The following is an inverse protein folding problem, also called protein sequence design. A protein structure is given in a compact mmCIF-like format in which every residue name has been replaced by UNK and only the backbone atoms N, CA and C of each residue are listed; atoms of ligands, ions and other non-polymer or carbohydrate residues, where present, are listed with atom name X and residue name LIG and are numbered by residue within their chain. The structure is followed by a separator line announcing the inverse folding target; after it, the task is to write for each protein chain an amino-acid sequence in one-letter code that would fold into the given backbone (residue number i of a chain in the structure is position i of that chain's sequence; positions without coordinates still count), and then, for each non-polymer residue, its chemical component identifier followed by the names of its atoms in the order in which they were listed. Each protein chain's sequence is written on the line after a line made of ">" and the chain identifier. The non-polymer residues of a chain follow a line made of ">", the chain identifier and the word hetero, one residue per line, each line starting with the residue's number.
data_IF_833813951513
#
_entry.id   IF_833813951513
#
_cell.length_a   1.000
_cell.length_b   1.000
_cell.length_c   1.000
_cell.angle_alpha   90.00
_cell.angle_beta   90.00
_cell.angle_gamma   90.00
#
_symmetry.space_group_name_H-M   'P 1'
#
loop_
_entity.id
_entity.type
_entity.pdbx_description
1 polymer ?
#
# COMPACT_ATOMS: atom_id res chain seq x y z
N UNK A 1 -17.21 -4.81 -38.56
CA UNK A 1 -15.81 -5.30 -38.25
C UNK A 1 -15.58 -4.97 -36.99
N UNK A 2 -15.70 -5.75 -35.99
CA UNK A 2 -15.71 -5.81 -34.61
C UNK A 2 -13.93 -5.53 -34.16
N UNK A 3 -13.37 -4.45 -33.43
CA UNK A 3 -11.92 -4.37 -33.18
C UNK A 3 -11.65 -5.31 -32.56
N UNK A 4 -10.43 -6.02 -33.09
CA UNK A 4 -9.51 -6.95 -32.38
C UNK A 4 -9.48 -6.79 -30.83
N UNK A 5 -9.75 -7.53 -30.26
CA UNK A 5 -9.75 -7.41 -28.79
C UNK A 5 -8.51 -7.77 -28.16
N UNK A 6 -7.59 -7.89 -28.85
CA UNK A 6 -6.41 -8.37 -28.49
C UNK A 6 -5.63 -7.22 -27.32
N UNK A 7 -4.80 -7.57 -26.32
CA UNK A 7 -3.98 -6.72 -25.54
C UNK A 7 -3.16 -6.46 -26.34
N UNK A 8 -2.46 -4.72 -25.75
CA UNK A 8 -1.33 -4.24 -26.15
C UNK A 8 0.02 -5.31 -26.04
N UNK A 9 0.86 -5.36 -27.28
CA UNK A 9 1.50 -6.84 -27.31
C UNK A 9 2.93 -6.74 -25.85
N UNK A 10 2.50 -7.67 -25.59
CA UNK A 10 3.56 -8.56 -24.46
C UNK A 10 4.73 -8.08 -24.11
N UNK A 11 5.49 -7.36 -24.76
CA UNK A 11 6.69 -6.75 -24.94
C UNK A 11 6.91 -5.58 -23.79
N UNK A 12 6.05 -5.39 -23.62
CA UNK A 12 6.15 -3.81 -22.40
C UNK A 12 6.02 -4.23 -20.85
N UNK A 13 5.23 -5.52 -20.95
CA UNK A 13 5.32 -6.29 -19.60
C UNK A 13 6.41 -7.17 -19.14
N UNK A 14 7.10 -7.65 -19.70
CA UNK A 14 8.32 -8.52 -19.32
C UNK A 14 9.47 -7.36 -19.24
N UNK A 15 9.80 -6.15 -19.64
CA UNK A 15 10.46 -5.38 -19.42
C UNK A 15 10.14 -3.88 -18.26
N UNK A 16 8.70 -3.62 -17.82
CA UNK A 16 8.08 -3.64 -16.54
C UNK A 16 8.39 -4.47 -15.23
N UNK A 17 8.29 -5.75 -15.60
CA UNK A 17 8.39 -6.93 -14.35
C UNK A 17 10.68 -7.11 -14.15
N UNK A 18 10.77 -6.84 -15.17
CA UNK A 18 12.45 -6.54 -14.99
C UNK A 18 12.76 -5.52 -14.32
N UNK A 19 12.20 -3.96 -14.43
CA UNK A 19 12.20 -3.13 -13.58
C UNK A 19 12.39 -3.42 -12.54
N UNK A 20 10.57 -3.39 -11.92
CA UNK A 20 10.25 -3.45 -10.70
C UNK A 20 10.71 -4.92 -10.26
N UNK A 21 11.81 -5.84 -10.37
CA UNK A 21 12.23 -6.68 -9.95
C UNK A 21 14.06 -6.21 -9.45
N UNK A 22 14.48 -5.11 -10.54
CA UNK A 22 15.62 -4.47 -10.09
C UNK A 22 17.17 -6.02 -10.20
N UNK A 23 17.85 -5.65 -8.98
CA UNK A 23 18.61 -6.52 -8.32
C UNK A 23 18.54 -7.28 -7.17
N UNK A 24 17.10 -7.41 -7.02
CA UNK A 24 16.20 -8.34 -5.75
C UNK A 24 16.59 -9.86 -5.80
N UNK A 25 17.44 -10.32 -4.76
CA UNK A 25 17.09 -11.69 -4.49
C UNK A 25 16.59 -12.34 -5.16
N UNK A 26 16.61 -13.75 -5.97
CA UNK A 26 16.02 -14.57 -6.32
C UNK A 26 14.56 -15.19 -6.18
N UNK A 27 15.39 -15.53 -4.53
CA UNK A 27 13.74 -15.72 -3.75
C UNK A 27 13.02 -15.13 -2.70
N UNK A 28 12.91 -13.51 -3.14
CA UNK A 28 12.15 -12.25 -3.25
C UNK A 28 10.87 -12.67 -3.70
N UNK A 29 9.54 -11.91 -3.73
CA UNK A 29 8.59 -12.07 -4.48
C UNK A 29 8.02 -10.70 -4.78
N UNK A 30 7.75 -11.14 -6.42
CA UNK A 30 6.30 -9.52 -6.51
C UNK A 30 4.86 -10.07 -6.70
N UNK A 31 4.51 -9.21 -5.98
CA UNK A 31 2.88 -9.32 -5.38
C UNK A 31 2.08 -9.15 -6.84
N UNK A 32 1.11 -10.26 -7.13
CA UNK A 32 -0.03 -9.91 -7.69
C UNK A 32 -0.87 -9.74 -7.33
N UNK A 33 -1.78 -8.40 -7.36
CA UNK A 33 -3.20 -8.66 -6.71
C UNK A 33 -4.38 -8.60 -7.80
N UNK A 34 -5.68 -9.12 -7.57
CA UNK A 34 -6.45 -9.20 -8.69
C UNK A 34 -8.01 -8.55 -7.75
N UNK A 35 -8.85 -7.98 -8.24
CA UNK A 35 -9.92 -8.08 -7.75
C UNK A 35 -10.98 -9.36 -8.00
N UNK A 36 -11.74 -9.85 -7.36
CA UNK A 36 -12.25 -10.95 -7.10
C UNK A 36 -13.77 -10.52 -6.77
N UNK A 37 -13.88 -9.62 -6.94
CA UNK A 37 -15.76 -9.02 -5.90
C UNK A 37 -15.52 -7.31 -6.35
N UNK A 38 -16.53 -6.90 -5.88
CA UNK A 38 -17.26 -5.82 -5.71
C UNK A 38 -15.48 -4.89 -4.95
N UNK A 39 -15.37 -5.35 -3.90
CA UNK A 39 -14.46 -4.83 -3.22
C UNK A 39 -13.54 -5.67 -2.48
N UNK A 40 -13.35 -6.84 -2.73
CA UNK A 40 -12.33 -7.81 -2.47
C UNK A 40 -11.33 -7.52 -3.46
N UNK A 41 -10.45 -8.23 -2.76
CA UNK A 41 -8.47 -8.64 -3.70
C UNK A 41 -8.28 -9.73 -3.42
N UNK A 42 -7.77 -10.19 -3.74
CA UNK A 42 -6.53 -11.56 -3.88
C UNK A 42 -5.24 -11.50 -4.44
N UNK A 43 -4.59 -11.93 -3.91
CA UNK A 43 -3.16 -12.01 -4.21
C UNK A 43 -2.53 -13.06 -4.54
N UNK A 44 -1.10 -13.11 -4.85
CA UNK A 44 -0.09 -14.34 -5.72
C UNK A 44 0.87 -13.61 -5.21
N UNK A 45 1.69 -14.69 -4.70
CA UNK A 45 3.31 -13.80 -4.86
C UNK A 45 4.28 -14.91 -6.09
N UNK A 46 4.93 -14.00 -6.23
CA UNK A 46 5.50 -14.97 -7.91
C UNK A 46 7.14 -15.04 -7.48
N UNK A 47 8.23 -15.52 -7.52
CA UNK A 47 9.41 -15.40 -7.55
C UNK A 47 9.96 -14.47 -8.28
N UNK A 48 10.76 -13.49 -8.02
CA UNK A 48 11.78 -12.44 -8.71
C UNK A 48 12.44 -13.24 -10.22
N UNK A 49 12.95 -14.61 -9.99
CA UNK A 49 13.52 -15.27 -10.55
C UNK A 49 12.32 -16.10 -11.67
N UNK A 50 11.08 -16.03 -11.51
CA UNK A 50 10.09 -16.77 -12.59
C UNK A 50 9.54 -15.71 -12.98
N UNK A 51 9.92 -15.13 -13.57
CA UNK A 51 9.07 -13.56 -14.22
C UNK A 51 7.76 -14.37 -15.13
N UNK A 52 8.11 -15.53 -16.06
CA UNK A 52 7.34 -16.07 -16.78
C UNK A 52 5.78 -16.13 -16.44
N UNK A 53 6.33 -17.25 -14.96
CA UNK A 53 4.50 -17.64 -14.55
C UNK A 53 4.23 -16.43 -14.12
N UNK A 54 4.59 -15.31 -13.76
CA UNK A 54 4.04 -14.36 -13.19
C UNK A 54 3.34 -13.26 -14.26
N UNK A 55 4.00 -13.63 -15.55
CA UNK A 55 3.76 -12.67 -17.29
C UNK A 55 2.42 -13.64 -17.11
N UNK A 56 2.12 -15.01 -17.29
CA UNK A 56 1.23 -15.73 -17.56
C UNK A 56 0.03 -15.77 -16.68
N UNK A 57 0.12 -15.41 -15.24
CA UNK A 57 -0.67 -15.08 -14.42
C UNK A 57 -1.76 -13.59 -14.95
N UNK A 58 -0.71 -12.83 -14.76
CA UNK A 58 -0.90 -11.22 -15.07
C UNK A 58 -1.83 -11.01 -16.49
N UNK A 59 -1.75 -12.19 -17.30
CA UNK A 59 -1.92 -12.06 -18.57
C UNK A 59 -3.22 -12.81 -18.77
N UNK A 60 -3.58 -13.62 -18.15
CA UNK A 60 -5.07 -14.77 -17.66
C UNK A 60 -5.95 -14.53 -16.92
N UNK A 61 -5.18 -13.23 -15.55
CA UNK A 61 -6.38 -12.57 -14.90
C UNK A 61 -7.17 -11.51 -15.43
N UNK A 62 -6.02 -10.56 -16.17
CA UNK A 62 -6.26 -9.06 -16.60
C UNK A 62 -7.36 -9.28 -18.31
N UNK A 63 -7.77 -11.00 -18.66
CA UNK A 63 -8.99 -11.24 -19.33
C UNK A 63 -9.93 -10.61 -18.64
N UNK A 64 -10.23 -10.82 -17.42
CA UNK A 64 -11.53 -10.52 -16.94
C UNK A 64 -11.67 -9.70 -15.59
N UNK A 65 -10.63 -8.99 -15.39
CA UNK A 65 -10.76 -7.75 -13.72
C UNK A 65 -9.46 -7.15 -14.09
N UNK A 66 -9.78 -6.10 -13.16
CA UNK A 66 -8.28 -5.03 -12.72
C UNK A 66 -7.26 -6.23 -11.89
N UNK A 67 -5.88 -6.00 -12.48
CA UNK A 67 -4.85 -6.31 -12.06
C UNK A 67 -3.85 -5.63 -12.15
N UNK A 68 -2.99 -5.86 -10.50
CA UNK A 68 -1.98 -4.80 -9.79
C UNK A 68 -0.97 -5.10 -9.58
N UNK A 69 0.26 -4.70 -9.92
CA UNK A 69 1.67 -5.72 -8.99
C UNK A 69 2.14 -4.14 -8.28
N UNK A 70 3.19 -5.24 -7.30
CA UNK A 70 3.68 -4.43 -6.01
C UNK A 70 4.79 -3.92 -7.28
N UNK A 71 4.84 -2.30 -6.25
CA UNK A 71 6.19 -1.41 -7.02
C UNK A 71 7.37 -1.97 -6.33
N UNK A 72 7.82 -2.89 -4.90
CA UNK A 72 8.73 -3.21 -5.26
C UNK A 72 8.84 -4.68 -4.47
N UNK A 73 9.62 -5.16 -4.44
CA UNK A 73 9.83 -6.90 -3.87
C UNK A 73 9.53 -7.27 -2.69
N UNK A 74 8.76 -8.20 -2.10
CA UNK A 74 8.96 -8.65 -0.69
C UNK A 74 9.65 -9.41 -0.61
N UNK A 75 9.99 -9.45 0.66
CA UNK A 75 11.17 -10.53 1.63
C UNK A 75 9.99 -12.08 1.68
N UNK A 76 8.38 -11.75 1.58
CA UNK A 76 7.95 -12.88 2.16
C UNK A 76 6.70 -12.87 1.61
N UNK A 77 5.67 -13.97 0.98
CA UNK A 77 4.63 -13.92 0.64
C UNK A 77 3.50 -13.35 1.57
N UNK A 78 3.37 -12.03 1.81
CA UNK A 78 2.82 -11.21 2.89
C UNK A 78 2.41 -9.63 1.58
N UNK A 79 1.93 -8.91 1.10
CA UNK A 79 1.28 -8.10 0.64
C UNK A 79 1.43 -6.92 1.51
N UNK A 80 1.98 -7.07 2.79
CA UNK A 80 2.31 -5.72 3.93
C UNK A 80 3.12 -5.06 3.75
N UNK A 81 3.05 -3.54 3.88
CA UNK A 81 4.35 -2.84 4.10
C UNK A 81 5.73 -3.21 4.82
N UNK A 82 5.12 -4.32 5.67
CA UNK A 82 6.51 -4.80 6.45
C UNK A 82 7.05 -5.77 5.50
N UNK A 83 6.28 -6.65 4.87
CA UNK A 83 6.95 -7.46 3.98
C UNK A 83 8.50 -7.13 2.70
N UNK A 84 8.41 -5.20 2.56
CA UNK A 84 8.72 -5.34 1.69
C UNK A 84 10.42 -4.67 1.65
N UNK A 85 10.62 -5.66 1.04
CA UNK A 85 12.71 -5.94 1.13
C UNK A 85 13.11 -4.34 0.44
N UNK A 86 14.73 -4.42 -0.02
CA UNK A 86 15.12 -3.40 -1.07
C UNK A 86 14.17 -2.63 -1.83
N UNK A 87 14.24 -1.62 -2.62
CA UNK A 87 13.06 -0.87 -3.69
C UNK A 87 14.61 -0.34 -4.17
N UNK A 88 14.01 -1.34 -5.96
CA UNK A 88 15.02 -0.94 -7.03
C UNK A 88 14.52 0.13 -7.80
N UNK A 89 13.27 1.02 -7.67
CA UNK A 89 12.70 1.83 -8.31
C UNK A 89 12.05 2.79 -7.45
N UNK A 90 12.09 3.97 -8.23
CA UNK A 90 11.13 5.20 -7.85
C UNK A 90 10.34 4.92 -8.53
N UNK A 91 8.71 5.66 -8.34
CA UNK A 91 7.89 5.78 -9.06
C UNK A 91 6.80 6.94 -8.95
N UNK A 92 5.99 6.96 -9.54
CA UNK A 92 4.80 8.61 -9.04
C UNK A 92 3.97 7.59 -9.83
N UNK A 93 2.30 7.94 -9.30
CA UNK A 93 1.69 8.43 -9.95
C UNK A 93 0.55 9.35 -10.28
N UNK A 94 0.82 9.76 -11.62
CA UNK A 94 0.21 10.87 -11.83
C UNK A 94 -1.52 11.32 -12.36
N UNK A 95 -2.19 11.65 -11.53
CA UNK A 95 -3.81 12.01 -12.08
C UNK A 95 -3.76 13.14 -12.37
N UNK A 96 -4.60 13.28 -13.30
CA UNK A 96 -4.69 14.55 -14.41
C UNK A 96 -3.82 14.78 -15.35
N UNK A 97 -4.19 16.14 -16.29
CA UNK A 97 -3.33 16.22 -17.52
C UNK A 97 -2.25 17.29 -16.69
N UNK A 98 -1.60 17.89 -16.17
CA UNK A 98 -1.09 18.91 -15.00
C UNK A 98 0.02 18.19 -14.27
N UNK A 99 -0.35 17.10 -14.04
CA UNK A 99 0.98 15.67 -13.30
C UNK A 99 1.89 15.11 -14.26
N UNK A 100 0.78 14.85 -15.19
CA UNK A 100 1.38 13.98 -16.59
C UNK A 100 2.12 14.69 -17.23
N UNK A 101 1.87 16.08 -17.42
CA UNK A 101 2.69 16.96 -18.31
C UNK A 101 3.83 17.51 -17.73
N UNK A 102 3.58 17.49 -16.50
CA UNK A 102 5.30 17.69 -15.35
C UNK A 102 5.89 16.32 -15.44
N UNK A 103 5.33 15.13 -15.81
CA UNK A 103 6.17 14.30 -15.86
C UNK A 103 6.77 14.28 -16.66
N UNK A 104 6.14 14.29 -17.90
CA UNK A 104 6.61 14.09 -19.14
C UNK A 104 8.36 15.38 -19.84
N UNK A 105 8.09 16.22 -19.04
CA UNK A 105 8.89 17.62 -18.80
C UNK A 105 10.40 17.37 -17.73
N UNK A 106 10.20 16.45 -16.78
CA UNK A 106 11.04 16.05 -15.55
C UNK A 106 12.29 15.82 -16.30
N UNK A 107 13.54 15.97 -15.50
CA UNK A 107 14.69 15.27 -15.51
C UNK A 107 15.60 15.07 -14.40
N UNK A 108 15.65 13.72 -14.24
CA UNK A 108 15.76 13.06 -15.31
C UNK A 108 14.51 12.40 -15.72
N UNK A 109 14.23 11.86 -17.00
CA UNK A 109 13.28 11.30 -17.45
C UNK A 109 12.74 9.97 -16.98
N UNK A 110 11.92 9.58 -16.68
CA UNK A 110 11.65 8.29 -16.73
C UNK A 110 12.19 7.23 -17.12
N UNK A 111 12.71 6.20 -17.32
CA UNK A 111 12.92 5.26 -17.89
C UNK A 111 11.66 4.23 -18.73
N UNK A 112 10.73 4.95 -17.77
CA UNK A 112 9.59 3.84 -18.03
C UNK A 112 8.25 4.62 -17.62
N UNK A 113 7.04 5.20 -18.81
CA UNK A 113 6.09 5.65 -18.77
C UNK A 113 4.71 4.89 -18.58
N UNK A 114 3.68 4.59 -17.99
CA UNK A 114 2.86 3.68 -17.89
C UNK A 114 1.04 4.33 -17.97
N UNK A 115 0.33 4.50 -19.59
CA UNK A 115 -0.36 5.26 -19.05
C UNK A 115 -1.66 4.01 -18.57
N UNK A 116 -2.38 4.82 -17.75
CA UNK A 116 -3.25 4.27 -16.88
C UNK A 116 -4.18 3.54 -17.24
N UNK A 117 -4.95 4.38 -18.20
CA UNK A 117 -5.94 3.71 -18.97
C UNK A 117 -7.20 4.66 -18.39
N UNK A 118 -6.90 5.39 -17.88
CA UNK A 118 -7.77 7.02 -17.06
C UNK A 118 -7.48 7.74 -17.97
N UNK A 119 -8.00 8.24 -18.90
CA UNK A 119 -7.50 9.57 -19.48
C UNK A 119 -6.19 10.14 -19.40
N UNK A 120 -5.88 11.29 -19.18
CA UNK A 120 -4.05 12.04 -19.05
C UNK A 120 -3.35 10.91 -18.20
N UNK A 121 -4.01 9.72 -17.24
CA UNK A 121 -3.12 9.39 -15.85
C UNK A 121 -2.38 8.25 -16.33
N UNK A 122 -1.08 8.59 -16.02
CA UNK A 122 0.07 7.66 -15.90
C UNK A 122 0.87 7.83 -14.94
N UNK A 123 2.11 6.42 -15.16
CA UNK A 123 2.50 6.24 -13.91
C UNK A 123 4.26 6.36 -14.71
N UNK A 124 4.93 6.92 -13.71
CA UNK A 124 6.47 7.30 -14.38
C UNK A 124 7.56 6.36 -13.28
N UNK A 125 8.50 6.22 -13.81
CA UNK A 125 9.71 5.20 -12.73
C UNK A 125 11.17 5.38 -13.48
N UNK A 126 11.64 5.16 -12.33
CA UNK A 126 13.31 5.80 -12.55
C UNK A 126 14.00 3.97 -11.83
N UNK A 127 14.29 3.13 -12.69
CA UNK A 127 14.68 1.99 -12.13
C UNK A 127 16.36 2.78 -11.35
N UNK A 128 16.88 2.19 -10.14
CA UNK A 128 17.71 2.34 -9.65
C UNK A 128 19.39 1.31 -9.91
N UNK A 129 19.85 2.11 -9.51
CA UNK A 129 21.94 1.34 -10.08
C UNK A 129 21.60 0.74 -8.64
N UNK A 130 21.82 1.13 -7.65
CA UNK A 130 21.64 0.39 -5.86
C UNK A 130 19.94 0.80 -5.44
N UNK A 131 19.77 -0.17 -4.61
CA UNK A 131 18.80 -0.23 -3.94
C UNK A 131 18.20 0.67 -2.64
N UNK A 132 17.44 1.71 -2.14
CA UNK A 132 16.95 1.95 -1.37
C UNK A 132 16.10 1.14 -0.29
N UNK A 133 16.46 1.58 1.00
CA UNK A 133 15.69 0.49 1.84
C UNK A 133 14.08 1.51 1.52
N UNK A 134 12.99 0.30 1.94
CA UNK A 134 11.73 0.49 2.18
C UNK A 134 11.47 2.39 2.18
N UNK A 135 11.61 2.55 3.80
CA UNK A 135 11.67 4.36 4.21
C UNK A 135 12.10 5.27 3.33
N UNK A 136 13.26 5.14 3.14
CA UNK A 136 13.75 5.81 1.84
C UNK A 136 13.40 6.55 0.95
N UNK A 137 12.98 5.08 0.22
CA UNK A 137 12.52 5.40 -1.10
C UNK A 137 10.61 5.75 -0.93
N UNK A 138 10.57 5.79 0.04
CA UNK A 138 9.27 6.26 0.57
C UNK A 138 8.89 7.80 0.63
N UNK A 139 10.19 8.58 1.28
CA UNK A 139 10.62 9.81 1.29
C UNK A 139 11.11 10.45 -0.39
N UNK A 140 11.56 8.94 -0.74
CA UNK A 140 11.71 9.75 -2.15
C UNK A 140 10.55 10.12 -3.18
N UNK A 141 9.58 9.02 -3.06
CA UNK A 141 8.67 8.88 -3.67
C UNK A 141 7.70 10.21 -3.96
N UNK A 142 7.45 10.59 -2.18
CA UNK A 142 6.91 11.31 -1.61
C UNK A 142 7.24 13.09 -2.02
N UNK A 143 8.28 13.23 -2.62
CA UNK A 143 9.14 14.25 -2.93
C UNK A 143 9.01 14.41 -4.09
N UNK A 144 9.18 13.35 -4.75
CA UNK A 144 9.06 13.56 -6.36
C UNK A 144 7.46 13.68 -6.50
N UNK A 145 6.15 13.35 -6.00
CA UNK A 145 4.66 13.12 -6.09
C UNK A 145 4.57 15.05 -6.03
N UNK A 146 5.06 15.50 -4.65
CA UNK A 146 5.13 16.98 -4.49
C UNK A 146 5.62 17.96 -5.09
N UNK A 147 6.85 17.28 -6.27
CA UNK A 147 7.73 18.21 -7.50
C UNK A 147 6.52 17.91 -8.46
N UNK A 148 6.25 17.07 -8.93
CA UNK A 148 4.96 17.02 -9.99
C UNK A 148 3.60 17.05 -9.52
N UNK A 149 3.09 17.53 -8.46
CA UNK A 149 2.12 17.50 -8.65
C UNK A 149 0.98 16.29 -8.21
N UNK A 150 1.82 15.31 -8.05
CA UNK A 150 0.96 14.01 -8.19
C UNK A 150 0.31 13.45 -7.42
N UNK A 151 0.01 11.92 -7.25
CA UNK A 151 -0.77 11.81 -6.02
C UNK A 151 -0.22 11.34 -4.62
N UNK A 152 -0.19 12.34 -3.81
CA UNK A 152 0.73 12.10 -2.51
C UNK A 152 0.23 10.80 -1.88
N UNK A 153 -0.60 10.21 -1.94
CA UNK A 153 -0.94 8.62 -1.49
C UNK A 153 -0.47 7.63 -1.83
N UNK A 154 0.12 8.14 -3.69
CA UNK A 154 0.69 6.59 -3.80
C UNK A 154 2.16 6.74 -3.83
N UNK A 155 3.35 7.09 -2.56
CA UNK A 155 4.26 6.99 -2.64
C UNK A 155 5.22 5.82 -1.38
N UNK A 156 3.83 5.35 -0.74
CA UNK A 156 4.19 3.90 -0.03
C UNK A 156 4.99 2.64 -0.62
N UNK A 157 5.62 2.27 0.23
CA UNK A 157 6.66 1.03 -0.64
C UNK A 157 6.26 -0.15 -0.82
N UNK A 158 4.38 -0.43 0.20
CA UNK A 158 3.77 -1.67 -0.38
C UNK A 158 2.84 -1.35 -1.63
N UNK A 159 3.18 -0.21 -2.10
CA UNK A 159 2.29 0.38 -3.37
C UNK A 159 2.10 -0.58 -4.65
N UNK A 160 1.22 -0.54 -5.13
CA UNK A 160 0.25 -1.82 -6.16
C UNK A 160 -0.02 -0.50 -7.38
N UNK A 161 0.47 -0.56 -8.80
CA UNK A 161 0.14 -0.12 -10.00
C UNK A 161 -0.79 -1.36 -10.86
N UNK A 162 -1.19 -0.44 -11.86
CA UNK A 162 -1.43 -0.85 -13.00
C UNK A 162 -0.63 -1.75 -13.77
N UNK A 163 -0.26 -2.56 -14.28
CA UNK A 163 1.33 -3.39 -15.11
C UNK A 163 0.84 -3.39 -16.77
N UNK A 164 1.42 -2.47 -17.38
CA UNK A 164 1.22 -2.76 -19.33
C UNK A 164 0.92 -4.14 -19.39
N UNK A 165 0.35 -3.46 -20.42
CA UNK A 165 -0.34 -4.87 -21.30
C UNK A 165 -1.77 -5.58 -20.79
N UNK A 166 -2.49 -4.84 -19.73
CA UNK A 166 -3.57 -5.27 -19.54
C UNK A 166 -4.86 -4.34 -19.94
N UNK A 167 -5.96 -4.20 -19.14
CA UNK A 167 -6.93 -3.44 -19.08
C UNK A 167 -7.38 -2.71 -17.55
N UNK A 168 -8.18 -1.54 -17.42
CA UNK A 168 -8.49 -1.43 -16.92
C UNK A 168 -10.25 -1.11 -17.05
N UNK A 169 -10.59 -2.23 -16.07
CA UNK A 169 -12.26 -2.07 -15.87
C UNK A 169 -12.93 -0.93 -15.17
N UNK A 170 -12.19 -0.14 -14.70
CA UNK A 170 -13.56 1.03 -14.17
C UNK A 170 -14.09 1.65 -15.04
N UNK A 171 -13.60 1.67 -16.06
CA UNK A 171 -14.36 1.83 -17.80
C UNK A 171 -15.52 1.08 -18.12
N UNK A 172 -16.63 1.09 -19.09
CA UNK A 172 -16.99 0.70 -19.92
C UNK A 172 -17.29 0.71 -20.99
N UNK A 173 -16.93 0.48 -22.53
CA UNK A 173 -15.66 -0.95 -22.31
C UNK A 173 -14.17 -0.37 -21.09
N UNK A 174 -13.86 -1.37 -21.27
CA UNK A 174 -12.16 -1.27 -19.98
C UNK A 174 -11.55 -0.94 -21.44
N UNK A 175 -10.72 -0.01 -20.45
CA UNK A 175 -9.39 0.67 -21.58
C UNK A 175 -8.13 -0.14 -21.41
N UNK A 176 -7.21 -0.01 -22.70
CA UNK A 176 -5.59 -0.51 -22.33
C UNK A 176 -4.61 0.26 -21.51
N UNK A 177 -4.17 -0.51 -20.42
CA UNK A 177 -3.02 -0.06 -19.96
C UNK A 177 -1.64 -0.28 -20.87
N UNK A 178 -0.71 0.93 -21.17
CA UNK A 178 -0.27 1.02 -22.25
C UNK A 178 1.07 1.59 -22.02
N UNK A 179 2.36 1.26 -22.46
CA UNK A 179 3.60 1.59 -22.29
C UNK A 179 3.41 3.11 -23.46
N UNK A 180 3.90 3.99 -22.69
CA UNK A 180 4.14 5.71 -23.33
C UNK A 180 5.33 5.35 -23.72
N UNK A 181 6.08 5.32 -22.74
CA UNK A 181 7.51 5.36 -23.38
C UNK A 181 8.62 4.16 -22.65
N UNK A 182 9.98 3.79 -22.98
CA UNK A 182 10.69 2.49 -22.30
C UNK A 182 11.78 3.03 -22.57
N UNK A 183 12.61 3.51 -22.13
CA UNK A 183 14.31 3.53 -22.25
C UNK A 183 15.25 2.69 -21.38
N UNK A 184 15.84 1.98 -21.53
CA UNK A 184 17.37 1.64 -21.08
C UNK A 184 18.03 2.78 -20.63
N UNK A 185 17.58 3.04 -19.00
CA UNK A 185 17.88 3.69 -18.19
C UNK A 185 18.24 3.68 -16.59
N UNK A 186 19.64 3.71 -15.81
CA UNK A 186 19.42 3.50 -14.55
C UNK A 186 19.83 4.07 -14.16
N UNK A 187 19.32 4.81 -12.83
CA UNK A 187 20.11 6.32 -12.25
C UNK A 187 20.17 5.88 -10.64
N UNK A 188 21.31 6.56 -10.21
CA UNK A 188 21.50 6.26 -8.79
C UNK A 188 20.33 7.48 -8.60
N UNK A 189 20.35 7.10 -7.20
CA UNK A 189 18.76 8.01 -6.57
C UNK A 189 18.86 9.74 -6.28
N UNK A 190 20.49 9.95 -5.99
CA UNK A 190 20.95 11.30 -6.26
C UNK A 190 20.56 12.04 -7.45
N UNK A 191 20.89 11.29 -8.40
CA UNK A 191 20.37 12.07 -9.93
C UNK A 191 18.70 12.18 -10.31
N UNK A 192 17.84 11.32 -9.33
CA UNK A 192 16.78 11.32 -9.26
C UNK A 192 16.44 12.69 -8.31
N UNK A 193 16.60 12.83 -7.43
CA UNK A 193 16.60 13.71 -6.51
C UNK A 193 17.31 14.91 -6.62
N UNK A 194 17.93 15.61 -7.75
CA UNK A 194 19.19 16.34 -7.68
C UNK A 194 18.18 17.72 -7.56
N UNK A 195 17.26 18.24 -8.37
CA UNK A 195 16.15 19.07 -8.35
C UNK A 195 15.15 19.31 -8.14
N UNK A 196 14.62 18.13 -7.39
CA UNK A 196 13.38 17.48 -6.46
C UNK A 196 13.70 18.45 -4.80
N UNK A 197 12.22 19.29 -4.97
CA UNK A 197 12.42 20.07 -3.69
C UNK A 197 12.48 19.74 -2.29
N UNK A 198 12.85 20.08 -1.06
CA UNK A 198 13.34 19.31 0.29
C UNK A 198 11.48 19.58 0.61
N UNK A 199 10.68 18.51 0.74
CA UNK A 199 9.58 18.75 1.60
C UNK A 199 9.48 18.39 3.42
N UNK A 200 8.90 18.66 3.57
CA UNK A 200 8.20 17.66 5.41
C UNK A 200 7.85 16.55 4.92
N UNK A 201 8.72 15.78 5.70
CA UNK A 201 8.94 14.32 5.59
C UNK A 201 8.58 13.65 6.73
N UNK A 202 8.45 14.33 7.99
CA UNK A 202 8.34 13.77 9.44
C UNK A 202 7.00 13.05 9.84
N UNK A 203 5.81 13.36 8.96
CA UNK A 203 4.83 12.36 8.72
C UNK A 203 4.88 11.18 8.23
N UNK A 204 5.94 10.74 7.32
CA UNK A 204 6.17 9.85 6.87
C UNK A 204 7.16 8.79 7.31
N UNK A 205 7.85 9.75 8.44
CA UNK A 205 9.33 8.81 8.66
C UNK A 205 8.59 8.71 10.07
N UNK A 206 8.02 8.99 10.69
CA UNK A 206 6.87 8.50 11.81
C UNK A 206 6.16 7.51 11.75
N UNK A 207 5.64 7.38 10.37
CA UNK A 207 4.35 6.09 10.08
C UNK A 207 5.40 5.02 9.99
N UNK A 208 6.60 4.72 9.38
CA UNK A 208 7.86 3.82 9.69
C UNK A 208 8.10 3.60 11.15
N UNK A 209 8.53 4.83 12.00
CA UNK A 209 8.76 4.46 13.45
C UNK A 209 7.73 3.51 14.28
N UNK A 210 6.68 3.88 14.03
CA UNK A 210 5.37 3.36 14.62
C UNK A 210 4.98 1.82 14.02
N UNK A 211 5.17 1.75 12.36
CA UNK A 211 5.07 0.31 11.77
C UNK A 211 6.56 -1.05 12.34
N UNK A 212 7.63 -0.49 12.70
CA UNK A 212 8.47 -0.59 13.30
C UNK A 212 8.97 -1.03 14.88
N UNK A 213 7.62 -0.34 15.42
CA UNK A 213 7.66 -0.41 16.86
C UNK A 213 6.90 -2.11 17.03
N UNK A 214 8.18 -2.94 17.75
CA UNK A 214 7.51 -4.67 17.65
C UNK A 214 6.59 -4.37 18.54
N UNK A 215 5.45 -4.87 17.49
CA UNK A 215 4.22 -4.80 18.20
C UNK A 215 3.99 -5.77 19.85
N UNK A 216 4.69 -6.89 19.58
CA UNK A 216 5.13 -7.56 20.68
C UNK A 216 5.95 -6.77 22.01
N UNK A 217 6.21 -5.68 21.76
CA UNK A 217 6.50 -4.57 22.97
C UNK A 217 5.43 -3.47 23.70
N UNK A 218 4.33 -3.56 22.65
CA UNK A 218 3.06 -2.60 23.34
C UNK A 218 2.00 -3.52 23.35
N UNK A 219 1.24 -4.03 24.27
CA UNK A 219 0.48 -4.88 24.37
C UNK A 219 -0.91 -4.63 23.77
N UNK A 220 -1.19 -2.89 24.14
CA UNK A 220 -2.28 -2.73 23.79
C UNK A 220 -2.70 -2.76 22.47
N UNK A 221 -1.27 -2.65 21.09
CA UNK A 221 -1.28 -2.83 19.94
C UNK A 221 -1.42 -4.52 19.56
N UNK A 222 -1.51 -5.64 20.52
CA UNK A 222 -1.70 -6.89 20.31
C UNK A 222 -3.80 -7.13 20.38
N UNK A 223 -4.59 -6.14 21.13
CA UNK A 223 -5.78 -6.47 21.11
C UNK A 223 -6.23 -6.15 19.48
N UNK A 224 -6.86 -7.46 19.49
CA UNK A 224 -8.04 -7.15 18.23
C UNK A 224 -9.07 -6.13 18.13
N UNK A 225 -9.00 -5.30 17.17
CA UNK A 225 -10.19 -4.65 16.87
C UNK A 225 -11.46 -4.85 17.36
N UNK A 226 -12.06 -6.12 17.04
CA UNK A 226 -13.28 -6.38 17.82
C UNK A 226 -13.72 -6.64 18.79
N UNK A 227 -12.30 -6.93 19.46
CA UNK A 227 -12.55 -6.88 21.14
C UNK A 227 -12.64 -5.20 21.42
N UNK A 228 -11.88 -4.26 20.93
CA UNK A 228 -11.98 -2.79 21.91
C UNK A 228 -13.12 -2.08 20.77
N UNK A 229 -13.30 -2.74 19.67
CA UNK A 229 -14.84 -1.57 19.10
C UNK A 229 -15.70 -2.05 20.16
N UNK A 230 -15.73 -3.55 20.19
CA UNK A 230 -17.00 -3.94 21.04
C UNK A 230 -17.15 -3.23 22.38
N UNK A 231 -16.33 -3.13 23.05
CA UNK A 231 -15.47 -2.51 24.48
C UNK A 231 -15.94 -0.98 24.59
N UNK A 232 -15.71 -0.03 23.59
CA UNK A 232 -15.39 1.38 23.81
C UNK A 232 -16.60 1.77 23.34
N UNK A 233 -17.83 1.09 22.38
CA UNK A 233 -18.40 1.32 21.32
C UNK A 233 -19.73 0.91 21.65
N UNK A 234 -19.80 -0.60 21.82
CA UNK A 234 -20.96 -1.39 22.00
C UNK A 234 -21.06 -1.97 20.89
N UNK A 235 -20.79 -1.78 19.92
CA UNK A 235 -20.66 -2.61 18.48
C UNK A 235 -19.86 -4.10 18.48
N UNK A 236 -21.03 -4.72 17.74
CA UNK A 236 -19.97 -5.93 17.27
C UNK A 236 -20.71 -6.32 16.06
N UNK A 237 -19.28 -6.82 15.35
CA UNK A 237 -19.22 -7.20 13.43
C UNK A 237 -19.83 -8.03 13.36
N UNK A 238 -20.49 -7.66 12.25
CA UNK A 238 -21.05 -8.59 11.32
C UNK A 238 -20.37 -9.95 11.04
N UNK A 239 -20.45 -10.87 10.27
CA UNK A 239 -19.81 -11.75 9.39
C UNK A 239 -18.82 -11.02 8.56
N UNK A 240 -18.71 -9.93 8.08
CA UNK A 240 -18.08 -9.20 7.02
C UNK A 240 -17.12 -8.35 7.87
N UNK A 241 -16.73 -8.43 8.90
CA UNK A 241 -16.15 -7.62 9.90
C UNK A 241 -16.16 -6.00 9.79
N UNK A 242 -17.67 -5.81 9.78
CA UNK A 242 -18.16 -4.57 9.52
C UNK A 242 -19.23 -4.32 10.54
N UNK A 243 -18.74 -2.90 11.29
CA UNK A 243 -19.76 -1.65 12.00
C UNK A 243 -20.38 -0.82 11.41
N UNK A 244 -21.37 -0.35 12.21
CA UNK A 244 -21.41 1.04 11.48
C UNK A 244 -20.73 2.05 11.99
N UNK A 245 -20.27 3.01 11.16
CA UNK A 245 -19.25 4.28 12.01
C UNK A 245 -19.73 5.19 12.87
N UNK A 246 -19.53 5.56 13.85
CA UNK A 246 -20.08 6.46 14.61
C UNK A 246 -19.49 7.31 14.24
N UNK A 247 -19.15 7.81 13.64
CA UNK A 247 -18.27 8.85 13.21
C UNK A 247 -18.63 9.93 11.97
N UNK A 248 -19.49 9.48 11.38
CA UNK A 248 -20.67 9.91 10.26
C UNK A 248 -22.41 9.46 10.50
N UNK A 249 -22.93 9.50 9.59
CA UNK A 249 -24.45 9.20 10.05
C UNK A 249 -23.83 7.82 8.99
N UNK A 250 -24.30 6.62 9.40
CA UNK A 250 -23.71 5.72 8.80
C UNK A 250 -25.18 4.24 8.52
N UNK A 251 -25.71 4.96 7.15
CA UNK A 251 -26.82 3.84 7.11
C UNK A 251 -26.61 2.84 6.81
N UNK A 252 -25.37 1.78 6.30
CA UNK A 252 -24.58 0.50 6.04
C UNK A 252 -23.39 0.74 6.96
N UNK A 253 -23.27 -0.50 7.77
CA UNK A 253 -22.12 -0.85 8.23
C UNK A 253 -20.60 -0.55 7.02
N UNK A 254 -19.85 0.53 7.41
CA UNK A 254 -19.05 1.12 6.55
C UNK A 254 -17.59 1.09 7.51
N UNK A 255 -17.47 0.96 8.69
CA UNK A 255 -16.31 0.92 9.40
C UNK A 255 -16.02 -0.53 9.46
N UNK A 256 -14.43 -1.26 9.05
CA UNK A 256 -13.92 -2.37 8.91
C UNK A 256 -13.21 -2.33 9.77
N UNK A 257 -12.83 -3.76 10.51
CA UNK A 257 -12.15 -4.00 11.32
C UNK A 257 -11.06 -5.15 10.86
N UNK A 258 -9.96 -5.14 11.14
CA UNK A 258 -8.71 -6.01 10.43
C UNK A 258 -8.92 -6.99 11.41
N UNK A 259 -8.12 -7.98 11.17
CA UNK A 259 -8.07 -9.39 12.34
C UNK A 259 -6.97 -9.09 13.01
N UNK A 260 -5.91 -8.36 13.12
CA UNK A 260 -5.21 -8.00 13.78
C UNK A 260 -5.16 -6.43 14.76
N UNK A 261 -4.36 -6.25 15.88
CA UNK A 261 -4.76 -4.98 16.53
C UNK A 261 -3.44 -3.63 15.74
N UNK A 262 -2.54 -4.39 15.15
CA UNK A 262 -1.69 -3.61 14.59
C UNK A 262 -2.43 -3.04 13.07
N UNK A 263 -3.27 -3.83 12.71
CA UNK A 263 -3.96 -3.29 11.40
C UNK A 263 -5.10 -2.49 11.43
N UNK A 264 -5.55 -2.60 13.39
CA UNK A 264 -6.73 -1.94 13.27
C UNK A 264 -7.98 -1.88 12.26
N UNK A 265 -8.43 -0.52 12.29
CA UNK A 265 -9.68 -0.05 11.66
C UNK A 265 -9.58 0.55 10.35
N UNK A 266 -10.54 0.91 9.81
CA UNK A 266 -10.61 1.97 8.96
C UNK A 266 -12.09 1.92 8.39
N UNK A 267 -12.64 3.27 8.30
CA UNK A 267 -13.91 3.36 7.90
C UNK A 267 -13.64 4.15 6.25
N UNK A 268 -14.63 3.15 4.84
CA UNK A 268 -14.55 3.63 4.01
C UNK A 268 -15.23 4.78 3.38
N UNK A 269 -16.04 5.30 4.27
CA UNK A 269 -17.07 6.31 3.79
C UNK A 269 -16.15 7.55 4.00
N UNK A 270 -15.99 7.59 5.77
CA UNK A 270 -15.53 8.93 6.05
C UNK A 270 -13.98 9.00 5.94
N UNK A 271 -13.30 7.81 5.81
CA UNK A 271 -11.84 7.67 5.95
C UNK A 271 -10.93 7.77 7.34
N UNK A 272 -11.99 7.95 7.66
CA UNK A 272 -11.01 7.46 9.26
C UNK A 272 -10.50 6.32 9.83
N UNK A 273 -9.33 5.52 10.14
CA UNK A 273 -8.87 5.08 10.61
C UNK A 273 -7.81 4.84 11.51
N UNK A 274 -7.42 3.58 12.17
CA UNK A 274 -5.92 3.74 13.17
C UNK A 274 -6.24 2.25 14.03
N UNK A 275 -5.49 2.77 15.05
CA UNK A 275 -5.12 1.78 16.05
C UNK A 275 -6.16 1.58 17.08
N UNK A 276 -6.35 0.95 18.04
CA UNK A 276 -6.70 1.13 19.51
C UNK A 276 -6.46 2.51 19.97
N UNK A 277 -5.56 2.70 19.90
CA UNK A 277 -5.41 4.76 20.31
C UNK A 277 -5.91 5.48 19.09
N UNK A 278 -6.39 5.60 18.01
CA UNK A 278 -6.96 6.52 17.52
C UNK A 278 -8.62 6.31 17.65
N UNK A 279 -8.87 5.09 18.07
CA UNK A 279 -10.02 5.01 18.13
C UNK A 279 -10.82 5.42 19.69
N UNK A 280 -9.95 5.04 20.93
CA UNK A 280 -9.85 5.37 21.82
C UNK A 280 -10.27 7.01 22.02
N UNK A 281 -8.57 7.83 21.42
CA UNK A 281 -8.91 9.34 21.54
C UNK A 281 -10.22 9.71 21.06
N UNK A 282 -10.43 9.49 19.91
CA UNK A 282 -12.13 10.01 19.15
C UNK A 282 -12.97 9.64 20.22
N UNK A 283 -13.18 8.59 21.05
CA UNK A 283 -13.97 8.13 22.07
C UNK A 283 -14.19 9.02 23.50
N UNK A 284 -13.22 9.49 23.35
CA UNK A 284 -12.62 9.60 25.07
C UNK A 284 -12.35 11.50 24.71
N UNK A 285 -11.74 12.03 23.48
CA UNK A 285 -11.76 13.46 23.14
C UNK A 285 -10.27 13.47 23.59
N UNK A 286 -9.62 12.41 23.56
CA UNK A 286 -7.96 12.55 24.04
C UNK A 286 -6.94 13.06 22.67
N UNK A 287 -6.17 13.93 22.78
CA UNK A 287 -5.08 13.95 21.52
C UNK A 287 -4.06 12.93 21.61
N UNK A 288 -4.15 12.03 20.21
CA UNK A 288 -2.81 10.89 19.92
C UNK A 288 -1.33 11.70 20.24
N UNK A 289 -1.20 12.72 20.79
CA UNK A 289 0.31 13.37 20.61
C UNK A 289 1.00 13.62 22.17
N UNK A 290 1.75 13.92 22.46
CA UNK A 290 2.32 14.73 23.72
C UNK A 290 2.51 14.22 24.93
N UNK A 291 1.68 14.83 25.75
CA UNK A 291 1.10 14.86 27.29
C UNK A 291 -0.18 13.99 27.47
N UNK A 292 -0.96 14.56 25.81
CA UNK A 292 -2.45 13.72 26.48
C UNK A 292 -2.23 12.13 25.38
N UNK A 293 -0.90 12.00 24.80
CA UNK A 293 -1.30 10.56 24.08
C UNK A 293 -0.53 9.89 25.78
N UNK A 294 0.13 10.06 26.29
CA UNK A 294 0.53 9.55 27.64
C UNK A 294 -0.79 9.26 28.75
N UNK A 295 -2.21 10.14 28.59
CA UNK A 295 -2.99 10.31 29.58
C UNK A 295 -3.92 9.25 28.45
N UNK A 296 -3.88 8.88 27.45
CA UNK A 296 -4.74 8.04 26.44
C UNK A 296 -4.25 6.49 26.86
N UNK A 297 -2.66 6.46 26.95
CA UNK A 297 -2.30 4.98 26.72
C UNK A 297 -2.67 4.69 28.68
N UNK A 298 -2.47 5.91 29.10
CA UNK A 298 -2.42 5.39 30.69
C UNK A 298 -4.15 4.81 30.81
N UNK A 299 -4.64 5.23 30.57
CA UNK A 299 -6.66 4.95 30.46
C UNK A 299 -6.60 3.81 29.93
N UNK A 300 -6.01 3.28 28.64
CA UNK A 300 -6.22 2.38 27.75
C UNK A 300 -5.68 1.02 28.40
N UNK A 301 -4.11 1.34 28.94
CA UNK A 301 -3.66 0.31 30.04
C UNK A 301 -4.98 -0.13 31.50
N UNK A 302 -5.17 0.76 31.93
CA UNK A 302 -6.06 0.59 33.05
C UNK A 302 -7.20 -0.34 32.56
N UNK A 303 -7.83 0.28 31.39
CA UNK A 303 -9.42 0.02 30.97
C UNK A 303 -8.84 -1.88 30.60
N UNK A 304 -7.59 -1.82 29.71
CA UNK A 304 -7.39 -3.39 28.98
C UNK A 304 -6.77 -3.86 30.20
N UNK A 305 -6.10 -3.88 30.96
CA UNK A 305 -5.00 -4.15 31.73
C UNK A 305 -5.25 -5.87 32.36
N UNK A 306 -6.54 -5.96 33.16
CA UNK A 306 -7.07 -7.06 33.38
C UNK A 306 -7.06 -8.12 32.17
N UNK A 307 -7.67 -7.81 31.40
CA UNK A 307 -7.05 -8.99 29.93
C UNK A 307 -6.27 -9.31 29.06
N UNK A 308 -5.30 -8.09 29.59
CA UNK A 308 -3.83 -8.28 28.76
C UNK A 308 -3.10 -9.04 29.74
N UNK A 309 -4.03 -9.15 31.11
CA UNK A 309 -2.94 -10.01 32.06
C UNK A 309 -3.18 -11.55 32.54
N UNK A 310 -4.14 -11.92 31.80
CA UNK A 310 -5.12 -12.83 31.72
C UNK A 310 -4.34 -13.67 30.35
N UNK A 311 -4.23 -13.11 28.78
CA UNK A 311 -3.75 -13.58 28.11
C UNK A 311 -2.03 -14.28 27.97
N UNK A 312 -1.63 -13.05 29.06
CA UNK A 312 -0.05 -13.72 29.51
C UNK A 312 -0.10 -14.77 30.37
N UNK A 313 -0.94 -15.58 31.01
CA UNK A 313 -1.17 -16.43 31.83
C UNK A 313 -1.76 -17.76 31.04
N UNK A 314 -2.34 -17.41 30.10
CA UNK A 314 -3.01 -18.79 28.85
C UNK A 314 -1.77 -18.89 28.36
N UNK A 315 -0.87 -17.69 27.47
CA UNK A 315 0.34 -18.29 27.07
C UNK A 315 1.45 -18.98 27.47
N UNK A 316 1.47 -17.86 28.80
CA UNK A 316 2.71 -19.16 29.73
C UNK A 316 1.91 -20.41 30.18
N UNK A 317 1.12 -21.07 30.25
CA UNK A 317 0.50 -22.17 30.71
C UNK A 317 0.73 -23.37 29.25
N UNK A 318 0.48 -22.19 28.15
CA UNK A 318 0.34 -23.79 26.81
C UNK A 318 2.15 -23.84 26.37
N UNK A 319 3.07 -22.87 26.68
CA UNK A 319 4.55 -23.11 26.85
C UNK A 319 5.16 -23.78 27.86
N UNK A 320 4.29 -24.20 28.91
CA UNK A 320 4.58 -25.24 30.27
C UNK A 320 4.22 -26.75 29.94
N UNK A 321 3.90 -27.13 29.06
CA UNK A 321 2.99 -28.27 28.14
C UNK A 321 3.72 -28.91 27.03
#
# INVERSE_FOLDING_TARGET
>A
MSPSNSPPGGGGLDAYLKLLAGGAPGDHFLELRFRVGEQQFANEFHRVDARDALTSAILRRSQRTDVYVGCAPRTSRQGTKAAVGDVWVLWVECDGAESARRLHRFQPRPALIVASGSGPNCHGYWPLARPMRAPDAEVANYRLAHALAADLACFDAGRILRPPGTWNFKHDPPRPVAVMRSERAVFEPGQVLADVPRVDTASIERRWVVSTRDTRRDPLLAIPPAVYVKDLLGLEPGRNRKVRCPFHDDARPSLHLYPTGDRGWCCFACRRGGTIYDLAAAVWGLGTRGAEFSKLRKRLLEHFGPELAADRQRAGREFAR
#
